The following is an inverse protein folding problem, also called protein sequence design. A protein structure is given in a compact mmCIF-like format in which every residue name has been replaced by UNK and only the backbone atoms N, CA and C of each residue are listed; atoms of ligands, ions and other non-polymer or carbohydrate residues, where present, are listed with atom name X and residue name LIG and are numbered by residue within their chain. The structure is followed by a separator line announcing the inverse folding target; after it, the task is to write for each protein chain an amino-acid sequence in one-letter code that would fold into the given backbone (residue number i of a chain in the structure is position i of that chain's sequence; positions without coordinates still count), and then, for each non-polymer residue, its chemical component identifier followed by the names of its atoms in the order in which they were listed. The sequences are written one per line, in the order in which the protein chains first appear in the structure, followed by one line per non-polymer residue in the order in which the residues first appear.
data_IF_456702751048
#
_entry.id   IF_456702751048
#
_cell.length_a   1.000
_cell.length_b   1.000
_cell.length_c   1.000
_cell.angle_alpha   90.00
_cell.angle_beta   90.00
_cell.angle_gamma   90.00
#
_symmetry.space_group_name_H-M   'P 1'
#
loop_
_entity.id
_entity.type
_entity.pdbx_description
1 polymer ?
#
# COMPACT_ATOMS: atom_id res chain seq x y z
N UNK A 1 7.84 -9.95 0.26
CA UNK A 1 8.40 -8.82 1.52
C UNK A 1 7.49 -7.98 1.53
N UNK A 2 7.11 -7.53 2.47
CA UNK A 2 5.94 -6.36 2.51
C UNK A 2 6.61 -4.65 1.63
N UNK A 3 6.04 -3.60 1.54
CA UNK A 3 6.30 -2.43 1.10
C UNK A 3 6.33 -1.44 2.51
N UNK A 4 7.44 -0.87 2.67
CA UNK A 4 7.52 0.12 3.78
C UNK A 4 6.35 1.24 4.17
N UNK A 5 6.09 1.55 5.21
CA UNK A 5 5.32 2.69 5.07
C UNK A 5 5.49 3.89 3.90
N UNK A 6 6.67 4.39 4.08
CA UNK A 6 7.52 5.05 2.86
C UNK A 6 7.16 4.74 1.34
N UNK A 7 7.48 3.61 0.88
CA UNK A 7 7.17 3.00 -0.52
C UNK A 7 5.53 3.08 -0.63
N UNK A 8 4.42 2.95 0.02
CA UNK A 8 3.48 2.53 -0.12
C UNK A 8 2.75 4.44 -0.08
N UNK A 9 3.10 5.22 0.66
CA UNK A 9 2.94 6.06 0.67
C UNK A 9 3.27 7.44 -1.01
N UNK A 10 4.44 6.40 -0.78
CA UNK A 10 5.27 7.03 -2.42
C UNK A 10 4.32 7.01 -3.14
N UNK A 11 3.68 5.56 -3.56
CA UNK A 11 3.26 5.12 -4.66
C UNK A 11 1.61 5.95 -4.22
N UNK A 12 1.15 6.09 -3.47
CA UNK A 12 0.01 6.83 -3.47
C UNK A 12 0.07 8.27 -3.47
N UNK A 13 1.21 9.13 -3.76
CA UNK A 13 1.42 10.48 -3.54
C UNK A 13 1.02 10.99 -2.43
N UNK A 14 1.07 10.40 -1.30
CA UNK A 14 0.41 10.38 -0.38
C UNK A 14 2.17 10.82 0.94
N UNK A 15 1.95 12.40 1.76
CA UNK A 15 2.97 12.85 2.26
C UNK A 15 2.66 12.75 3.54
N UNK A 16 1.67 12.61 4.38
CA UNK A 16 1.13 12.51 5.37
C UNK A 16 0.35 11.16 6.11
N UNK A 17 1.17 10.76 7.38
CA UNK A 17 0.06 9.57 7.59
C UNK A 17 -1.07 10.04 7.93
N UNK A 18 -2.14 10.88 8.25
CA UNK A 18 -3.12 11.28 8.57
C UNK A 18 -3.90 10.74 7.34
N UNK A 19 -3.62 10.95 5.80
CA UNK A 19 -3.99 10.87 4.80
C UNK A 19 -3.85 9.41 4.18
N UNK A 20 -2.49 8.83 4.83
CA UNK A 20 -2.37 7.14 4.71
C UNK A 20 -3.59 6.53 5.64
N UNK A 21 -3.82 7.08 6.96
CA UNK A 21 -4.63 6.65 7.60
C UNK A 21 -5.77 6.61 7.06
N UNK A 22 -6.53 7.62 6.27
CA UNK A 22 -7.56 7.80 5.81
C UNK A 22 -7.78 6.56 4.68
N UNK A 23 -6.68 6.60 3.40
CA UNK A 23 -6.34 5.24 2.95
C UNK A 23 -6.97 4.18 3.27
N UNK A 24 -6.10 4.02 4.26
CA UNK A 24 -6.69 2.54 5.05
C UNK A 24 -7.59 2.35 5.63
N UNK A 25 -8.80 3.17 5.78
CA UNK A 25 -9.62 3.78 6.44
C UNK A 25 -9.52 3.32 7.88
N UNK A 26 -8.65 3.45 8.13
CA UNK A 26 -7.55 3.36 9.99
C UNK A 26 -7.92 4.42 10.59
N UNK A 27 -8.31 4.38 11.63
CA UNK A 27 -7.93 5.22 12.84
C UNK A 27 -6.70 5.71 12.34
N UNK A 28 -6.15 7.37 13.27
CA UNK A 28 -5.54 7.84 12.87
C UNK A 28 -4.05 7.42 13.93
N UNK A 29 -4.69 7.02 15.15
CA UNK A 29 -3.90 6.52 15.98
C UNK A 29 -3.16 4.64 15.41
N UNK A 30 -3.79 4.36 14.34
CA UNK A 30 -2.94 3.04 13.78
C UNK A 30 -1.61 3.35 13.38
N UNK A 31 -1.30 4.74 13.40
CA UNK A 31 0.28 4.97 12.54
C UNK A 31 0.47 5.88 13.44
N UNK A 32 0.61 6.01 14.72
CA UNK A 32 0.90 6.39 15.99
C UNK A 32 1.71 5.44 16.53
N UNK A 33 3.38 5.65 16.44
CA UNK A 33 4.37 4.94 17.07
C UNK A 33 5.40 4.45 15.81
N UNK A 34 5.03 4.10 14.68
CA UNK A 34 5.28 3.58 13.34
C UNK A 34 6.28 4.54 12.78
N UNK A 35 7.59 4.14 12.31
CA UNK A 35 8.47 5.04 11.32
C UNK A 35 7.81 4.29 10.23
N UNK A 36 8.45 5.55 8.85
CA UNK A 36 7.91 5.23 7.44
C UNK A 36 9.17 4.02 7.18
N UNK A 37 10.26 3.95 7.78
CA UNK A 37 10.85 2.62 7.37
C UNK A 37 10.35 1.18 8.08
N UNK A 38 9.32 1.44 9.02
CA UNK A 38 8.39 0.16 8.91
C UNK A 38 7.81 -0.61 8.18
N UNK A 39 7.64 -1.62 8.16
CA UNK A 39 6.82 -2.46 6.57
C UNK A 39 5.59 -2.55 7.31
N UNK A 40 4.98 -2.24 5.96
CA UNK A 40 3.67 -2.16 6.14
C UNK A 40 2.78 -4.31 6.93
N UNK A 41 2.07 -4.00 7.72
CA UNK A 41 1.39 -5.18 8.38
C UNK A 41 0.54 -5.45 7.27
N UNK A 42 0.64 -7.03 7.03
CA UNK A 42 0.16 -7.65 5.98
C UNK A 42 -1.67 -7.56 5.62
N UNK A 43 -2.18 -6.67 7.17
CA UNK A 43 -3.70 -6.67 6.89
C UNK A 43 -3.65 -5.24 6.13
N UNK A 44 -2.97 -4.25 6.17
CA UNK A 44 -2.84 -2.99 5.50
C UNK A 44 -2.40 -3.03 4.17
N UNK A 45 -1.58 -3.85 3.92
CA UNK A 45 -1.31 -4.91 2.11
C UNK A 45 -2.46 -4.55 1.27
N UNK A 46 -3.31 -5.62 2.28
CA UNK A 46 -5.30 -6.15 1.83
C UNK A 46 -5.48 -5.23 1.55
N UNK A 47 -5.60 -4.56 2.51
CA UNK A 47 -6.70 -3.47 2.27
C UNK A 47 -6.23 -2.18 1.03
N UNK A 48 -4.65 -1.99 0.92
CA UNK A 48 -4.22 -1.04 -0.13
C UNK A 48 -5.05 -2.13 -1.37
N UNK A 49 -4.23 -3.38 -1.66
CA UNK A 49 -4.84 -3.87 -2.44
C UNK A 49 -5.93 -3.89 -3.17
N UNK A 50 -6.96 -3.82 -1.96
CA UNK A 50 -8.09 -3.58 -2.43
C UNK A 50 -8.95 -2.66 -2.87
N UNK A 51 -8.02 -1.54 -2.79
CA UNK A 51 -8.45 -0.26 -3.02
C UNK A 51 -8.06 0.43 -4.32
N UNK A 52 -6.52 -0.31 -4.18
CA UNK A 52 -5.77 0.25 -5.61
C UNK A 52 -4.77 -0.84 -6.10
N UNK A 53 -5.64 -1.70 -6.31
CA UNK A 53 -4.99 -3.40 -6.95
C UNK A 53 -4.29 -2.61 -8.35
N UNK A 54 -3.56 -1.78 -8.63
CA UNK A 54 -3.35 -1.23 -9.52
C UNK A 54 -1.73 -0.93 -9.00
N UNK A 55 -1.93 -0.62 -7.78
CA UNK A 55 -0.57 -0.40 -7.38
C UNK A 55 -0.26 -1.23 -6.28
N UNK A 56 -1.16 -2.00 -5.73
CA UNK A 56 -0.63 -2.95 -4.36
C UNK A 56 -1.48 -4.32 -4.78
N UNK A 57 -1.93 -4.43 -5.83
CA UNK A 57 -2.28 -5.83 -6.45
C UNK A 57 -0.98 -6.93 -6.93
N UNK A 58 -0.87 -7.93 -6.56
CA UNK A 58 0.03 -8.65 -7.67
C UNK A 58 -0.14 -7.91 -8.84
N UNK A 59 1.18 -7.70 -9.57
CA UNK A 59 1.15 -7.35 -11.01
C UNK A 59 0.39 -7.98 -11.96
N UNK A 60 -0.53 -7.24 -12.48
CA UNK A 60 -1.65 -8.06 -13.51
C UNK A 60 -0.45 -8.84 -14.45
N UNK A 61 -0.33 -9.49 -14.24
CA UNK A 61 0.43 -10.83 -15.32
C UNK A 61 0.18 -10.38 -16.84
N UNK A 62 0.85 -9.42 -17.32
CA UNK A 62 0.70 -8.82 -18.64
C UNK A 62 0.50 -9.90 -19.58
N UNK A 63 -0.72 -9.97 -20.02
CA UNK A 63 -1.36 -10.84 -20.90
C UNK A 63 -0.65 -10.85 -22.21
N UNK A 64 0.99 -11.11 -22.27
CA UNK A 64 1.29 -10.68 -23.58
C UNK A 64 2.30 -12.24 -23.88
N UNK A 65 1.40 -13.11 -23.83
CA UNK A 65 2.55 -14.44 -24.61
C UNK A 65 0.73 -15.15 -25.63
N UNK A 66 -0.10 -15.06 -25.90
CA UNK A 66 -0.69 -15.81 -26.66
C UNK A 66 -0.69 -15.45 -28.11
N UNK A 67 0.41 -15.34 -28.59
CA UNK A 67 0.80 -15.77 -29.80
C UNK A 67 2.30 -15.79 -30.62
N UNK A 68 2.74 -17.33 -30.53
CA UNK A 68 3.55 -17.70 -31.40
C UNK A 68 3.32 -19.14 -31.79
#
# INVERSE_FOLDING_TARGET
MNPTIADAKAALGIETNAEFARFLGLPKQSLTGRADTDQMPDAWCWRAAKKRPDLFGPAAESSAEAVA
#
